data_IF_745785564101
#
_entry.id   IF_745785564101
#
_cell.length_a   1.000
_cell.length_b   1.000
_cell.length_c   1.000
_cell.angle_alpha   90.00
_cell.angle_beta   90.00
_cell.angle_gamma   90.00
#
_symmetry.space_group_name_H-M   'P 1'
#
loop_
_entity.id
_entity.type
_entity.pdbx_description
1 polymer ?
#
# COMPACT_ATOMS: atom_id res chain seq x y z
N UNK A 1 4.59 23.60 0.67
CA UNK A 1 5.75 23.57 -0.66
C UNK A 1 5.64 21.43 -0.17
N UNK A 2 6.63 21.71 0.33
CA UNK A 2 6.93 19.91 0.45
C UNK A 2 5.60 18.99 0.54
N UNK A 3 4.80 19.93 1.86
CA UNK A 3 3.58 19.16 1.84
C UNK A 3 2.58 19.28 0.91
N UNK A 4 2.44 19.71 0.16
CA UNK A 4 1.41 20.38 -0.79
C UNK A 4 1.99 19.27 -2.51
N UNK A 5 3.22 19.12 -2.38
CA UNK A 5 3.72 18.51 -3.36
C UNK A 5 3.86 16.65 -2.91
N UNK A 6 3.97 16.92 -2.02
CA UNK A 6 3.75 15.14 -1.11
C UNK A 6 1.85 14.59 -1.09
N UNK A 7 1.05 15.70 -1.18
CA UNK A 7 -0.21 15.55 -1.05
C UNK A 7 -1.07 15.52 -2.62
N UNK A 8 -0.59 16.31 -3.11
CA UNK A 8 -0.55 15.97 -4.46
C UNK A 8 -0.35 14.79 -5.62
N UNK A 9 0.69 13.92 -5.21
CA UNK A 9 1.66 12.99 -5.57
C UNK A 9 0.76 11.94 -5.02
N UNK A 10 0.37 11.90 -3.86
CA UNK A 10 0.42 10.82 -3.07
C UNK A 10 -0.53 10.06 -2.46
N UNK A 11 -1.72 11.27 -2.39
CA UNK A 11 -3.05 11.28 -2.30
C UNK A 11 -3.95 11.42 -3.49
N UNK A 12 -3.92 10.77 -4.49
CA UNK A 12 -4.59 10.86 -5.84
C UNK A 12 -6.51 10.95 -5.22
N UNK A 13 -6.93 11.62 -6.17
CA UNK A 13 -8.68 11.41 -6.35
C UNK A 13 -8.84 9.80 -6.28
N UNK A 14 -9.48 9.25 -5.56
CA UNK A 14 -10.02 7.66 -5.51
C UNK A 14 -10.65 7.84 -6.88
N UNK A 15 -10.20 6.57 -7.78
CA UNK A 15 -11.11 6.40 -8.94
C UNK A 15 -12.31 5.49 -8.77
N UNK A 16 -13.19 6.18 -10.13
CA UNK A 16 -15.00 5.93 -10.01
C UNK A 16 -14.55 4.96 -10.51
N UNK A 17 -14.92 3.90 -9.85
CA UNK A 17 -15.12 2.39 -10.02
C UNK A 17 -16.36 1.78 -9.56
N UNK A 18 -17.34 0.92 -11.21
CA UNK A 18 -18.08 0.55 -11.17
C UNK A 18 -18.33 -0.66 -10.32
N UNK A 19 -19.32 -0.69 -8.84
CA UNK A 19 -19.97 -2.02 -8.01
C UNK A 19 -18.63 -1.71 -7.01
N UNK A 20 -18.19 -0.46 -6.84
CA UNK A 20 -17.50 -0.41 -5.69
C UNK A 20 -16.90 1.33 -5.22
N UNK A 21 -17.81 1.72 -3.77
CA UNK A 21 -17.70 2.71 -3.31
C UNK A 21 -16.30 2.83 -2.41
N UNK A 22 -15.32 3.89 -2.71
CA UNK A 22 -14.54 4.10 -2.43
C UNK A 22 -14.20 5.64 -1.30
N UNK A 23 -13.73 5.41 -0.41
CA UNK A 23 -13.39 6.62 0.80
C UNK A 23 -12.23 6.80 1.35
N UNK A 24 -11.53 7.79 1.75
CA UNK A 24 -10.17 7.57 2.02
C UNK A 24 -10.40 8.86 2.85
N UNK A 25 -9.42 8.94 3.79
CA UNK A 25 -8.80 9.61 5.07
C UNK A 25 -7.58 9.93 5.54
N UNK A 26 -6.76 11.19 5.51
CA UNK A 26 -5.32 10.96 5.84
C UNK A 26 -5.56 11.98 7.29
N UNK A 27 -5.66 12.30 8.08
CA UNK A 27 -5.24 13.06 9.40
C UNK A 27 -3.72 13.26 9.31
N UNK A 28 -2.61 14.18 8.65
CA UNK A 28 -1.18 14.58 8.94
C UNK A 28 -1.28 14.84 10.32
N UNK A 29 -0.80 13.81 11.22
CA UNK A 29 0.10 14.33 12.91
C UNK A 29 1.11 15.58 12.43
N UNK A 30 1.98 16.09 11.04
CA UNK A 30 2.58 16.74 10.83
C UNK A 30 3.00 17.22 9.56
N UNK A 31 4.05 18.41 9.02
CA UNK A 31 3.85 18.69 7.87
C UNK A 31 4.65 17.73 6.61
N UNK A 32 5.44 16.88 6.98
CA UNK A 32 5.84 15.70 6.05
C UNK A 32 5.66 14.39 6.84
N UNK A 33 4.74 13.60 5.51
CA UNK A 33 4.17 12.13 6.62
C UNK A 33 5.39 10.92 6.26
N UNK A 34 5.17 9.72 6.53
CA UNK A 34 5.63 8.65 5.90
C UNK A 34 4.64 8.18 5.32
N UNK A 35 3.60 8.49 5.78
CA UNK A 35 2.13 8.10 5.63
C UNK A 35 1.53 7.83 4.33
N UNK A 36 1.23 6.98 3.57
CA UNK A 36 0.37 6.97 2.10
C UNK A 36 -1.09 6.12 2.07
N UNK A 37 -1.37 6.50 1.14
CA UNK A 37 -2.36 5.27 0.55
C UNK A 37 -2.99 5.05 -1.10
N UNK A 38 -3.40 4.44 -2.02
CA UNK A 38 -3.33 4.57 -2.86
C UNK A 38 -5.00 3.65 -3.95
N UNK A 39 -5.28 4.22 -4.73
CA UNK A 39 -6.47 3.13 -5.66
C UNK A 39 -5.77 3.27 -6.54
N UNK A 40 -5.39 1.75 -7.36
CA UNK A 40 -5.09 1.71 -8.29
C UNK A 40 -5.78 1.09 -9.50
N UNK A 41 -6.90 1.45 -10.45
CA UNK A 41 -7.63 0.37 -10.79
C UNK A 41 -6.36 -0.15 -11.72
N UNK A 42 -6.65 -1.70 -11.84
CA UNK A 42 -5.68 -2.44 -12.42
C UNK A 42 -5.84 -2.66 -14.07
N UNK A 43 -7.36 -3.22 -13.63
CA UNK A 43 -8.73 -3.23 -15.16
C UNK A 43 -9.69 -3.05 -14.75
N UNK A 44 -10.66 -3.55 -15.68
CA UNK A 44 -12.14 -3.31 -15.97
C UNK A 44 -12.69 -3.96 -14.31
N UNK A 45 -12.26 -4.94 -13.83
CA UNK A 45 -12.49 -5.29 -12.96
C UNK A 45 -11.91 -5.74 -11.25
N UNK A 46 -10.31 -5.10 -11.80
CA UNK A 46 -9.61 -5.33 -10.62
C UNK A 46 -9.18 -3.94 -9.69
N UNK A 47 -9.40 -3.80 -8.59
CA UNK A 47 -8.68 -2.50 -8.08
C UNK A 47 -7.77 -2.77 -6.93
N UNK A 48 -6.73 -2.38 -7.05
CA UNK A 48 -6.06 -2.62 -5.81
C UNK A 48 -5.99 -1.22 -4.71
N UNK A 49 -5.70 -1.93 -3.91
CA UNK A 49 -5.81 -0.58 -2.08
C UNK A 49 -4.32 -1.05 -1.92
N UNK A 50 -3.96 0.02 -1.45
CA UNK A 50 -2.48 0.70 -0.99
C UNK A 50 -2.59 0.92 0.24
N UNK A 51 -2.38 0.96 1.42
CA UNK A 51 -2.14 1.32 2.85
C UNK A 51 -0.43 1.41 3.17
N UNK A 52 0.24 2.24 3.88
CA UNK A 52 1.21 2.46 4.26
C UNK A 52 2.11 3.24 4.70
N UNK A 53 2.56 2.77 5.75
CA UNK A 53 3.37 3.77 6.75
C UNK A 53 4.89 3.45 6.95
N UNK A 54 6.00 4.75 7.18
CA UNK A 54 7.57 4.68 6.73
C UNK A 54 7.88 5.05 8.39
N UNK A 55 9.05 3.84 8.78
CA UNK A 55 9.29 4.04 10.39
C UNK A 55 10.17 5.19 10.43
N UNK A 56 10.37 6.05 9.55
CA UNK A 56 10.73 7.73 10.24
C UNK A 56 9.87 8.97 9.39
N UNK A 57 10.70 9.67 9.57
CA UNK A 57 9.92 11.18 9.44
C UNK A 57 10.61 11.69 8.65
N UNK A 58 9.99 13.60 8.37
CA UNK A 58 11.03 14.38 7.45
C UNK A 58 11.06 14.13 6.29
N UNK A 59 12.19 14.42 5.70
CA UNK A 59 12.54 14.61 4.20
C UNK A 59 12.65 13.22 3.83
N UNK A 60 13.96 12.46 4.15
CA UNK A 60 14.20 11.06 3.97
C UNK A 60 13.63 9.91 3.78
N UNK A 61 12.18 10.17 4.89
CA UNK A 61 10.99 9.34 4.81
C UNK A 61 10.12 9.85 3.67
N UNK A 62 9.84 10.78 3.40
CA UNK A 62 8.92 11.32 2.32
C UNK A 62 9.61 10.82 1.17
N UNK A 63 10.33 10.91 0.66
CA UNK A 63 11.48 10.33 -0.59
C UNK A 63 11.30 8.85 -0.18
N UNK A 64 11.59 8.01 0.69
CA UNK A 64 11.48 6.33 0.69
C UNK A 64 9.71 5.82 0.62
N UNK A 65 9.10 7.01 0.91
CA UNK A 65 7.80 6.77 1.00
C UNK A 65 7.47 6.32 -1.08
N UNK A 66 7.80 7.72 -1.44
CA UNK A 66 7.74 8.50 -2.58
C UNK A 66 8.16 7.03 -3.82
N UNK A 67 9.19 6.90 -3.13
CA UNK A 67 10.08 5.65 -4.24
C UNK A 67 9.49 4.33 -3.89
N UNK A 68 8.59 4.51 -2.75
CA UNK A 68 8.10 3.07 -2.31
C UNK A 68 6.67 2.68 -3.06
N UNK A 69 5.92 4.06 -2.97
CA UNK A 69 4.77 4.36 -3.64
C UNK A 69 4.87 4.04 -5.22
N UNK A 70 5.97 4.86 -5.94
CA UNK A 70 6.09 4.57 -7.52
C UNK A 70 6.14 3.02 -7.84
N UNK A 71 7.51 2.47 -6.91
CA UNK A 71 7.39 0.96 -7.31
C UNK A 71 6.35 -0.23 -7.46
N UNK A 72 5.16 0.35 -5.81
CA UNK A 72 4.23 -0.03 -5.67
C UNK A 72 3.32 -0.06 -7.04
N UNK A 73 3.28 0.79 -7.46
CA UNK A 73 2.57 1.43 -8.90
C UNK A 73 3.08 0.61 -10.11
N UNK A 74 4.41 0.33 -9.98
CA UNK A 74 5.20 -0.02 -10.97
C UNK A 74 4.95 -1.61 -11.43
N UNK A 75 5.05 -2.27 -9.96
CA UNK A 75 4.62 -3.90 -10.16
C UNK A 75 3.68 -4.37 -9.88
N UNK A 76 2.43 -4.09 -9.28
CA UNK A 76 1.15 -4.30 -9.04
C UNK A 76 0.58 -4.80 -10.35
N UNK A 77 0.26 -4.07 -11.19
CA UNK A 77 -0.03 -4.65 -12.59
C UNK A 77 0.80 -5.46 -13.58
N UNK A 78 1.87 -5.88 -13.00
CA UNK A 78 3.06 -6.76 -13.93
C UNK A 78 2.91 -7.91 -13.02
N UNK A 79 2.23 -8.52 -11.74
CA UNK A 79 2.61 -9.69 -10.88
C UNK A 79 1.29 -10.47 -10.38
N UNK A 80 0.92 -11.52 -10.77
CA UNK A 80 -0.64 -12.78 -10.26
C UNK A 80 -1.03 -12.41 -8.98
N UNK A 81 -0.06 -12.02 -8.16
CA UNK A 81 -0.82 -11.75 -6.62
C UNK A 81 -0.20 -10.60 -5.64
N UNK A 82 -1.03 -9.58 -5.28
CA UNK A 82 0.05 -8.48 -4.18
C UNK A 82 1.17 -9.68 -3.89
N UNK A 83 1.37 -10.44 -3.09
CA UNK A 83 2.71 -10.85 -2.17
C UNK A 83 3.70 -10.67 -3.45
N UNK A 84 3.37 -11.20 -4.40
CA UNK A 84 4.48 -11.51 -5.54
C UNK A 84 5.26 -9.79 -6.09
N UNK A 85 4.36 -8.78 -5.80
CA UNK A 85 4.37 -7.15 -6.51
C UNK A 85 5.11 -6.75 -4.71
N UNK A 86 4.79 -7.23 -3.92
CA UNK A 86 5.49 -6.56 -2.78
C UNK A 86 6.84 -7.14 -2.39
N UNK A 87 6.88 -8.21 -3.00
CA UNK A 87 8.73 -9.19 -2.85
C UNK A 87 9.18 -8.17 -4.17
N UNK A 88 8.39 -7.99 -5.29
CA UNK A 88 9.08 -7.35 -6.13
C UNK A 88 9.74 -5.87 -5.93
N UNK A 89 8.67 -5.41 -5.29
CA UNK A 89 9.05 -3.98 -4.42
C UNK A 89 10.36 -4.15 -3.31
N UNK A 90 10.31 -4.79 -2.44
CA UNK A 90 11.08 -5.80 -1.44
C UNK A 90 12.87 -5.10 -2.37
N UNK A 91 12.32 -6.18 -3.69
CA UNK A 91 13.95 -6.38 -4.12
C UNK A 91 14.75 -4.87 -4.37
N UNK A 92 13.68 -4.26 -4.85
CA UNK A 92 14.16 -2.97 -5.44
C UNK A 92 14.35 -1.78 -4.35
N UNK A 93 13.92 -1.86 -2.85
CA UNK A 93 14.08 -0.95 -2.06
C UNK A 93 15.61 -1.56 -0.88
N UNK A 94 15.59 -2.59 -1.02
CA UNK A 94 16.93 -3.36 -0.42
C UNK A 94 17.69 -3.08 -1.02
N UNK A 95 18.22 -2.93 -2.37
CA UNK A 95 19.31 -2.60 -3.72
C UNK A 95 19.71 -1.34 -3.16
N UNK A 96 18.81 -0.47 -3.13
CA UNK A 96 18.60 1.09 -2.95
C UNK A 96 18.80 1.33 -1.42
N UNK A 97 18.45 0.48 -0.42
CA UNK A 97 18.20 0.56 0.84
C UNK A 97 19.75 1.40 1.51
N UNK A 98 20.53 2.01 1.51
CA UNK A 98 21.67 2.74 1.92
C UNK A 98 21.15 3.15 3.99
N UNK A 99 20.14 3.70 3.73
CA UNK A 99 19.88 4.74 4.62
C UNK A 99 18.87 3.60 6.09
N UNK A 100 18.76 2.43 5.93
CA UNK A 100 18.35 1.44 6.50
C UNK A 100 16.68 1.61 7.26
N UNK A 101 16.22 2.39 6.51
CA UNK A 101 14.55 2.94 6.55
C UNK A 101 13.69 1.50 6.18
N UNK A 102 12.74 1.65 6.67
CA UNK A 102 11.80 0.65 6.07
C UNK A 102 9.73 1.10 6.46
N UNK A 103 9.48 0.19 5.39
CA UNK A 103 7.90 0.68 5.55
C UNK A 103 6.69 -0.12 5.58
N UNK A 104 5.96 -0.21 6.36
CA UNK A 104 5.30 -0.94 6.49
C UNK A 104 3.86 -0.93 5.66
N UNK A 105 3.48 -2.03 4.52
CA UNK A 105 2.95 -2.30 3.95
C UNK A 105 1.62 -2.98 3.52
N UNK A 106 0.15 -2.99 3.26
CA UNK A 106 -1.18 -3.32 3.26
C UNK A 106 -1.22 -3.46 1.77
N UNK A 107 -1.21 -4.42 0.72
CA UNK A 107 -1.49 -4.67 -0.62
C UNK A 107 -2.56 -5.61 -0.58
N UNK A 108 -3.96 -5.39 -0.71
CA UNK A 108 -5.35 -5.87 -1.20
C UNK A 108 -5.63 -5.34 -2.59
N UNK A 109 -6.02 -6.55 -3.19
CA UNK A 109 -6.95 -6.69 -4.65
C UNK A 109 -7.93 -7.23 -4.67
N UNK A 110 -8.93 -6.09 -4.80
CA UNK A 110 -10.39 -6.35 -5.03
C UNK A 110 -10.43 -6.75 -6.54
N UNK A 111 -11.20 -7.95 -6.59
CA UNK A 111 -12.35 -7.97 -7.87
C UNK A 111 -13.90 -7.44 -8.27
N UNK A 112 -13.75 -6.50 -8.19
CA UNK A 112 -15.74 -6.50 -8.06
C UNK A 112 -16.84 -7.19 -8.61
N UNK A 113 -16.13 -7.60 -9.70
CA UNK A 113 -17.41 -8.86 -10.51
C UNK A 113 -17.86 -9.87 -9.34
N UNK A 114 -16.61 -10.24 -8.78
CA UNK A 114 -16.26 -11.87 -7.91
C UNK A 114 -16.87 -11.60 -6.29
N UNK A 115 -16.75 -10.21 -6.19
CA UNK A 115 -16.00 -9.14 -4.45
C UNK A 115 -14.83 -10.36 -4.02
N UNK A 116 -13.82 -10.93 -4.67
CA UNK A 116 -13.18 -11.62 -3.58
C UNK A 116 -12.14 -10.41 -3.76
N UNK A 117 -11.35 -10.64 -2.31
CA UNK A 117 -10.65 -9.69 -1.55
C UNK A 117 -9.24 -10.82 -1.55
N UNK A 118 -8.07 -10.36 -2.64
CA UNK A 118 -6.66 -10.61 -2.43
C UNK A 118 -5.96 -10.27 -1.69
N UNK A 119 -5.35 -10.29 -0.57
CA UNK A 119 -4.55 -9.64 0.26
C UNK A 119 -3.03 -9.66 0.69
N UNK A 120 -1.78 -8.87 0.59
CA UNK A 120 -0.56 -9.39 1.37
C UNK A 120 -0.25 -8.15 2.31
N UNK A 121 0.46 -8.88 3.15
CA UNK A 121 0.83 -7.59 4.24
C UNK A 121 3.02 -7.64 4.17
N UNK A 122 3.14 -6.63 4.26
CA UNK A 122 4.32 -6.35 4.93
C UNK A 122 4.64 -5.45 5.61
N UNK A 123 4.56 -6.10 7.44
CA UNK A 123 4.74 -5.87 9.08
C UNK A 123 3.21 -4.69 9.22
N UNK A 124 2.38 -4.67 7.88
CA UNK A 124 1.26 -3.56 8.45
C UNK A 124 0.00 -4.53 8.59
N UNK A 125 -0.73 -3.78 9.75
CA UNK A 125 -1.82 -4.37 10.67
C UNK A 125 -2.83 -5.08 9.58
N UNK A 126 -3.60 -5.52 10.38
CA UNK A 126 -4.53 -6.48 9.27
C UNK A 126 -6.11 -5.14 8.94
N UNK A 127 -6.43 -5.20 7.84
CA UNK A 127 -7.73 -4.32 7.78
C UNK A 127 -8.56 -4.86 8.52
N UNK A 128 -9.79 -4.34 8.68
CA UNK A 128 -11.02 -4.42 8.79
C UNK A 128 -11.96 -4.75 7.97
N UNK A 129 -12.18 -6.34 8.40
CA UNK A 129 -13.39 -6.78 6.48
C UNK A 129 -14.87 -6.93 7.15
N UNK A 130 -16.06 -6.44 6.75
CA UNK A 130 -17.18 -6.52 7.14
C UNK A 130 -18.29 -7.05 6.51
N UNK A 131 -19.16 -7.98 6.96
CA UNK A 131 -19.89 -8.16 6.23
C UNK A 131 -21.32 -6.92 5.82
N UNK A 132 -22.29 -7.47 4.80
CA UNK A 132 -23.04 -5.97 4.90
C UNK A 132 -24.14 -6.21 6.05
N UNK A 133 -24.00 -7.43 7.57
CA UNK A 133 -24.68 -7.16 8.16
C UNK A 133 -23.37 -6.42 9.40
N UNK A 134 -22.29 -5.66 8.79
CA UNK A 134 -21.24 -5.28 9.99
C UNK A 134 -20.95 -6.18 10.52
N UNK A 135 -21.06 -7.81 10.06
CA UNK A 135 -20.35 -8.79 10.90
C UNK A 135 -18.27 -8.61 10.85
N UNK A 136 -17.70 -8.66 12.00
CA UNK A 136 -16.29 -8.46 11.61
C UNK A 136 -15.82 -10.32 10.54
N UNK A 137 -15.68 -10.12 9.53
CA UNK A 137 -14.84 -11.29 8.80
C UNK A 137 -13.66 -11.48 9.11
N UNK A 138 -12.66 -12.77 9.69
CA UNK A 138 -11.86 -13.17 9.87
C UNK A 138 -10.61 -13.17 8.58
N UNK A 139 -9.60 -12.24 9.30
CA UNK A 139 -8.50 -12.07 7.59
C UNK A 139 -7.65 -12.73 7.89
N UNK A 140 -7.36 -14.31 6.93
CA UNK A 140 -6.04 -15.28 7.49
C UNK A 140 -5.03 -14.45 7.27
N UNK A 141 -4.39 -14.01 8.49
CA UNK A 141 -2.88 -13.57 8.62
C UNK A 141 -1.69 -14.21 8.16
N UNK A 142 -0.90 -14.08 7.26
CA UNK A 142 0.53 -15.00 7.66
C UNK A 142 1.43 -13.39 8.08
N UNK A 143 2.09 -13.53 8.72
CA UNK A 143 2.94 -13.12 9.27
C UNK A 143 3.98 -12.34 7.77
N UNK A 144 4.09 -11.33 7.36
CA UNK A 144 4.62 -10.46 6.61
C UNK A 144 6.12 -9.31 7.74
N UNK A 145 7.06 -9.16 7.12
CA UNK A 145 7.88 -8.92 7.09
C UNK A 145 7.84 -7.25 6.53
N UNK A 146 8.39 -5.65 7.18
CA UNK A 146 8.62 -4.51 6.79
C UNK A 146 9.35 -4.47 5.43
N UNK A 147 8.79 -3.61 4.35
CA UNK A 147 9.51 -3.99 2.81
C UNK A 147 11.16 -2.81 3.53
N UNK A 148 12.18 -3.11 2.71
CA UNK A 148 13.70 -2.76 2.75
C UNK A 148 14.56 -3.45 4.16
N UNK A 149 13.66 -3.87 4.73
CA UNK A 149 14.27 -4.92 6.03
C UNK A 149 15.21 -5.79 5.41
N UNK A 150 15.11 -6.61 5.12
CA UNK A 150 16.04 -7.82 4.27
C UNK A 150 15.56 -8.54 3.19
N UNK A 151 16.55 -8.47 2.32
CA UNK A 151 16.29 -9.33 0.89
C UNK A 151 15.14 -10.48 0.90
N UNK A 152 14.91 -11.36 1.27
CA UNK A 152 14.06 -12.17 1.72
C UNK A 152 13.31 -11.95 2.75
N UNK A 153 11.71 -12.13 2.14
CA UNK A 153 10.76 -11.95 2.81
C UNK A 153 10.03 -13.13 3.10
N UNK A 154 10.16 -14.09 4.58
CA UNK A 154 9.44 -15.49 4.74
C UNK A 154 8.21 -15.48 4.16
#
# INVERSE_FOLDING_TARGET
>A
MARDIQRSILLPALPDVAGASLGALMMPSRAVGGDFYDAIVLDDRRIALVVGDVSDKGVPAALFMALTYSLIRAEVNRMTTPGDALRAVNRHLCGMNSAGMFVTVLLAVLDVGTRELRLARAGHDLPLVVDAQGKLLPVPAKQGMPLGCLMRLR
#
